data_IF_677084822254
#
_entry.id   IF_677084822254
#
_cell.length_a   1.000
_cell.length_b   1.000
_cell.length_c   1.000
_cell.angle_alpha   90.00
_cell.angle_beta   90.00
_cell.angle_gamma   90.00
#
_symmetry.space_group_name_H-M   'P 1'
#
loop_
_entity.id
_entity.type
_entity.pdbx_description
1 polymer ?
#
# COMPACT_ATOMS: atom_id res chain seq x y z
N UNK A 1 -7.06 1.47 -0.37
CA UNK A 1 -7.29 2.46 -0.53
C UNK A 1 -7.68 3.75 -1.20
N UNK A 2 -8.55 4.00 -2.10
CA UNK A 2 -8.53 4.59 -3.54
C UNK A 2 -8.99 6.26 -3.52
N UNK A 3 -8.03 6.95 -3.92
CA UNK A 3 -8.28 8.45 -4.14
C UNK A 3 -8.44 8.39 -5.81
N UNK A 4 -9.76 9.29 -5.83
CA UNK A 4 -9.62 9.99 -7.20
C UNK A 4 -9.14 11.53 -7.11
N UNK A 5 -8.21 11.11 -8.26
CA UNK A 5 -7.36 12.79 -7.78
C UNK A 5 -8.02 13.84 -8.63
N UNK A 6 -8.40 14.92 -7.70
CA UNK A 6 -9.32 16.04 -7.84
C UNK A 6 -8.13 16.86 -7.86
N UNK A 7 -7.47 17.29 -9.24
CA UNK A 7 -6.11 18.39 -9.44
C UNK A 7 -7.77 19.44 -9.99
N UNK A 8 -7.48 20.91 -9.77
CA UNK A 8 -8.54 21.91 -9.82
C UNK A 8 -9.39 22.06 -11.39
N UNK A 9 -8.65 21.50 -12.56
CA UNK A 9 -9.62 21.83 -13.70
C UNK A 9 -9.92 20.38 -14.04
N UNK A 10 -10.27 19.08 -13.29
CA UNK A 10 -11.27 17.91 -13.90
C UNK A 10 -11.10 16.61 -13.04
N UNK A 11 -11.78 15.69 -13.44
CA UNK A 11 -12.26 14.28 -12.73
C UNK A 11 -10.88 13.39 -13.53
N UNK A 12 -10.14 13.21 -13.36
CA UNK A 12 -8.88 11.96 -14.07
C UNK A 12 -9.76 10.71 -13.53
N UNK A 13 -9.22 9.69 -14.67
CA UNK A 13 -9.34 8.36 -14.32
C UNK A 13 -8.65 7.67 -13.16
N UNK A 14 -7.28 8.33 -12.90
CA UNK A 14 -6.36 7.61 -11.80
C UNK A 14 -6.65 6.05 -12.09
N UNK A 15 -5.88 5.59 -13.21
CA UNK A 15 -5.61 3.93 -13.14
C UNK A 15 -4.51 3.36 -12.43
N UNK A 16 -3.82 4.17 -12.62
CA UNK A 16 -2.77 3.66 -10.99
C UNK A 16 -2.29 4.24 -10.32
N UNK A 17 -3.29 5.39 -9.83
CA UNK A 17 -3.47 5.93 -9.05
C UNK A 17 -4.83 6.62 -8.38
N UNK A 18 -6.00 5.53 -8.03
CA UNK A 18 -5.58 4.34 -7.63
C UNK A 18 -6.41 3.27 -8.08
N UNK A 19 -6.84 3.16 -9.28
CA UNK A 19 -8.00 2.55 -9.57
C UNK A 19 -7.44 0.85 -9.54
N UNK A 20 -6.11 0.38 -9.71
CA UNK A 20 -5.42 -0.47 -9.56
C UNK A 20 -5.59 -1.14 -8.55
N UNK A 21 -5.79 -0.43 -7.42
CA UNK A 21 -5.54 -0.72 -6.13
C UNK A 21 -7.04 -1.43 -5.96
N UNK A 22 -7.62 -0.32 -5.95
CA UNK A 22 -9.34 -1.07 -5.96
C UNK A 22 -9.43 -3.07 -6.27
N UNK A 23 -8.99 -2.70 -7.68
CA UNK A 23 -8.89 -4.21 -8.53
C UNK A 23 -8.45 -5.33 -7.68
N UNK A 24 -6.84 -4.80 -6.84
CA UNK A 24 -6.50 -5.90 -6.04
C UNK A 24 -6.95 -6.42 -5.20
N UNK A 25 -7.69 -5.14 -4.43
CA UNK A 25 -8.48 -5.22 -3.18
C UNK A 25 -9.84 -6.29 -3.69
N UNK A 26 -10.43 -6.22 -4.48
CA UNK A 26 -11.62 -7.15 -4.90
C UNK A 26 -10.94 -8.32 -5.48
N UNK A 27 -10.23 -8.63 -6.39
CA UNK A 27 -9.40 -9.63 -6.78
C UNK A 27 -9.05 -10.61 -5.24
N UNK A 28 -8.70 -9.76 -3.96
CA UNK A 28 -8.14 -10.23 -2.58
C UNK A 28 -9.68 -10.97 -2.05
N UNK A 29 -10.56 -10.31 -2.43
CA UNK A 29 -12.03 -10.61 -1.37
C UNK A 29 -12.42 -11.78 -2.23
N UNK A 30 -12.18 -11.87 -3.85
CA UNK A 30 -13.13 -12.36 -4.23
C UNK A 30 -11.98 -13.89 -4.62
N UNK A 31 -11.02 -13.86 -3.65
CA UNK A 31 -9.94 -15.29 -3.82
C UNK A 31 -10.45 -15.82 -2.76
N UNK A 32 -10.52 -15.51 -1.28
CA UNK A 32 -11.48 -15.50 -0.51
C UNK A 32 -12.79 -15.70 0.46
N UNK A 33 -13.26 -15.73 -0.65
CA UNK A 33 -15.13 -15.96 -0.64
C UNK A 33 -15.39 -16.94 -0.14
N UNK A 34 -16.61 -17.48 1.18
CA UNK A 34 -16.72 -18.01 1.71
C UNK A 34 -15.46 -18.94 2.86
N UNK A 35 -14.38 -18.50 2.86
CA UNK A 35 -12.98 -19.10 3.46
C UNK A 35 -13.20 -18.61 4.27
N UNK A 36 -12.90 -17.14 4.88
CA UNK A 36 -12.50 -16.17 5.72
C UNK A 36 -10.86 -16.47 6.05
N UNK A 37 -10.64 -15.22 7.20
CA UNK A 37 -9.69 -15.35 7.80
C UNK A 37 -9.58 -16.07 9.46
N UNK A 38 -8.10 -16.27 10.20
CA UNK A 38 -8.85 -15.96 11.66
C UNK A 38 -9.03 -14.89 12.00
N UNK A 39 -8.40 -13.81 11.65
CA UNK A 39 -9.30 -12.72 11.99
C UNK A 39 -9.84 -11.73 10.91
N UNK A 40 -11.08 -11.03 11.29
CA UNK A 40 -11.58 -10.77 10.22
C UNK A 40 -10.67 -9.51 9.51
N UNK A 41 -11.22 -9.37 8.31
CA UNK A 41 -9.80 -8.53 7.28
C UNK A 41 -11.57 -7.36 6.95
N UNK A 42 -11.04 -6.16 6.89
CA UNK A 42 -11.94 -5.28 6.76
C UNK A 42 -11.22 -4.69 5.41
N UNK A 43 -11.76 -4.36 4.11
CA UNK A 43 -11.78 -4.00 2.66
C UNK A 43 -11.89 -2.33 2.84
N UNK A 44 -11.37 -0.98 2.68
CA UNK A 44 -11.75 -0.15 3.20
C UNK A 44 -11.11 0.86 1.92
N UNK A 45 -11.90 1.37 0.98
CA UNK A 45 -11.70 2.22 -0.15
C UNK A 45 -12.12 3.42 0.57
N UNK A 46 -11.36 4.45 0.70
CA UNK A 46 -11.29 5.66 1.13
C UNK A 46 -11.71 7.02 0.01
N UNK A 47 -12.21 7.98 0.69
CA UNK A 47 -11.86 9.51 -0.24
C UNK A 47 -10.90 10.78 -0.12
N UNK A 48 -10.64 11.32 -0.93
CA UNK A 48 -10.09 12.82 -0.45
C UNK A 48 -8.67 12.33 0.48
N UNK A 49 -7.71 11.33 -0.43
CA UNK A 49 -6.86 11.19 -0.14
C UNK A 49 -5.78 12.21 -0.71
N UNK A 50 -5.84 12.73 -1.54
CA UNK A 50 -5.14 14.01 -2.15
C UNK A 50 -5.43 15.48 -1.44
N UNK A 51 -6.69 15.32 -0.71
CA UNK A 51 -7.13 16.95 -0.03
C UNK A 51 -6.67 16.35 2.01
N UNK A 52 -5.70 15.85 1.83
CA UNK A 52 -5.25 15.73 2.86
C UNK A 52 -5.86 14.33 3.90
N UNK A 53 -5.65 13.14 3.56
CA UNK A 53 -6.22 11.58 4.05
C UNK A 53 -7.53 12.42 4.91
N UNK A 54 -8.73 12.73 3.76
CA UNK A 54 -9.96 12.55 4.55
C UNK A 54 -10.25 11.87 5.26
N UNK A 55 -10.81 10.77 4.46
CA UNK A 55 -11.38 9.49 4.67
C UNK A 55 -10.53 8.49 5.54
N UNK A 56 -9.13 8.72 5.37
CA UNK A 56 -8.57 7.39 6.33
C UNK A 56 -8.65 8.40 7.75
N UNK A 57 -8.19 9.30 8.01
CA UNK A 57 -8.56 10.76 9.09
C UNK A 57 -10.12 10.45 9.89
N UNK A 58 -11.27 10.58 9.17
CA UNK A 58 -11.99 10.11 9.94
C UNK A 58 -12.80 8.29 10.34
N UNK A 59 -11.94 7.42 9.60
CA UNK A 59 -12.15 6.22 9.47
C UNK A 59 -11.20 6.01 10.76
N UNK A 60 -10.38 6.25 10.71
CA UNK A 60 -9.46 6.31 11.94
C UNK A 60 -9.75 6.88 13.07
N UNK A 61 -10.16 7.85 13.01
CA UNK A 61 -10.70 8.64 14.47
C UNK A 61 -12.35 7.88 15.00
N UNK A 62 -13.28 7.20 13.77
CA UNK A 62 -14.23 6.87 13.90
C UNK A 62 -14.79 4.75 13.79
N UNK A 63 -13.60 4.27 13.96
CA UNK A 63 -13.65 3.02 13.72
C UNK A 63 -14.91 2.74 14.17
N UNK A 64 -15.84 1.71 12.91
CA UNK A 64 -17.17 1.51 13.09
C UNK A 64 -17.26 0.21 14.16
N UNK A 65 -18.72 0.02 15.02
CA UNK A 65 -18.73 -1.35 15.74
C UNK A 65 -18.22 -2.55 15.12
N UNK A 66 -18.80 -2.50 13.44
CA UNK A 66 -18.33 -4.05 12.94
C UNK A 66 -16.97 -4.16 12.71
N UNK A 67 -16.31 -2.90 12.71
CA UNK A 67 -14.66 -2.77 12.15
C UNK A 67 -13.95 -3.49 13.32
N UNK A 68 -14.23 -2.80 14.53
CA UNK A 68 -13.69 -2.40 15.97
C UNK A 68 -12.51 -2.02 15.53
N UNK A 69 -11.09 -2.02 16.65
CA UNK A 69 -9.96 -1.46 16.51
C UNK A 69 -9.21 -2.44 15.54
N UNK A 70 -8.35 -1.67 14.11
CA UNK A 70 -7.66 -2.59 13.54
C UNK A 70 -6.36 -2.74 14.52
N UNK A 71 -6.09 -4.14 14.26
CA UNK A 71 -4.86 -4.04 15.13
C UNK A 71 -3.47 -4.50 13.94
N UNK A 72 -3.58 -4.18 12.23
CA UNK A 72 -2.70 -3.39 11.71
C UNK A 72 -3.70 -3.00 10.29
N UNK A 73 -2.74 -2.34 9.50
CA UNK A 73 -3.06 -1.57 8.47
C UNK A 73 -1.87 -2.02 7.65
N UNK A 74 -2.46 -2.79 6.26
CA UNK A 74 -1.87 -2.82 4.83
C UNK A 74 -2.41 -1.98 4.31
N UNK A 75 -1.53 -1.02 3.81
CA UNK A 75 -2.15 -0.12 2.86
C UNK A 75 -1.36 -0.07 1.35
N UNK A 76 -2.40 0.14 0.36
CA UNK A 76 -1.97 0.32 -1.00
C UNK A 76 -2.13 1.39 -1.67
N UNK A 77 -1.20 1.88 -2.32
CA UNK A 77 -1.09 3.74 -3.09
C UNK A 77 -0.22 3.71 -3.92
N UNK A 78 -0.48 4.00 -5.09
CA UNK A 78 0.84 4.05 -6.34
C UNK A 78 1.12 3.06 -6.76
N UNK A 79 0.09 2.08 -6.96
CA UNK A 79 1.05 0.63 -7.80
C UNK A 79 1.49 0.74 -8.93
N UNK A 80 3.01 0.89 -9.27
CA UNK A 80 3.46 0.79 -10.51
C UNK A 80 3.64 -0.17 -11.65
N UNK A 81 2.82 -1.04 -11.22
CA UNK A 81 3.60 -2.43 -12.20
C UNK A 81 3.86 -1.81 -13.94
N UNK A 82 4.96 -1.14 -14.02
CA UNK A 82 5.30 -0.73 -15.61
C UNK A 82 6.59 -1.50 -15.95
N UNK A 83 7.11 -2.64 -15.05
CA UNK A 83 8.66 -2.76 -14.94
C UNK A 83 8.41 -4.32 -14.26
N UNK A 84 9.00 -5.18 -14.55
CA UNK A 84 9.20 -6.72 -13.81
C UNK A 84 9.07 -6.25 -11.97
N UNK A 85 8.67 -7.17 -11.06
CA UNK A 85 8.83 -6.59 -9.93
C UNK A 85 10.23 -7.35 -9.43
N UNK A 86 11.13 -7.32 -8.92
CA UNK A 86 12.01 -7.23 -8.29
C UNK A 86 12.82 -6.35 -6.87
N UNK A 87 11.37 -5.40 -6.90
CA UNK A 87 11.91 -5.13 -5.61
C UNK A 87 10.78 -4.17 -5.54
N UNK A 88 10.13 -4.18 -4.05
CA UNK A 88 9.57 -3.69 -3.22
C UNK A 88 9.77 -2.29 -2.24
N UNK A 89 9.72 -1.24 -2.56
CA UNK A 89 10.08 -0.26 -1.54
C UNK A 89 9.01 0.13 -0.46
N UNK A 90 9.22 -0.03 0.68
CA UNK A 90 8.04 0.34 1.73
C UNK A 90 8.58 1.15 2.55
N UNK A 91 7.30 1.97 3.14
CA UNK A 91 7.04 3.10 3.73
C UNK A 91 6.49 2.14 5.20
N UNK A 92 7.38 2.42 6.91
CA UNK A 92 7.22 1.67 7.81
C UNK A 92 7.89 0.78 8.00
N UNK A 93 8.85 0.31 7.14
CA UNK A 93 9.38 -0.81 6.99
C UNK A 93 10.06 -1.78 8.37
N UNK A 94 10.63 -0.75 9.33
CA UNK A 94 11.18 -1.59 9.97
C UNK A 94 10.94 -0.67 11.35
N UNK A 95 9.29 -0.01 11.21
CA UNK A 95 8.31 0.60 12.50
C UNK A 95 7.40 -0.63 12.90
N UNK A 96 7.60 -1.58 12.76
CA UNK A 96 6.61 -2.97 13.18
C UNK A 96 7.04 -3.91 12.89
N UNK A 97 6.79 -5.56 13.64
CA UNK A 97 7.04 -6.72 12.95
C UNK A 97 6.39 -7.17 11.55
N UNK A 98 5.31 -6.38 10.56
CA UNK A 98 4.77 -6.10 9.59
C UNK A 98 6.02 -6.18 8.49
N UNK A 99 7.16 -5.67 8.78
CA UNK A 99 8.39 -5.62 8.12
C UNK A 99 9.15 -6.59 8.03
N UNK A 100 9.22 -7.49 9.10
CA UNK A 100 10.03 -9.02 8.60
C UNK A 100 8.70 -9.67 7.80
N UNK A 101 7.93 -9.70 8.54
CA UNK A 101 6.62 -10.47 7.74
C UNK A 101 7.15 -10.40 6.37
N UNK A 102 6.87 -9.12 5.86
CA UNK A 102 7.36 -9.04 4.43
C UNK A 102 8.13 -9.30 3.69
N UNK A 103 9.43 -9.60 4.35
CA UNK A 103 10.89 -10.28 3.93
C UNK A 103 10.89 -11.39 3.87
N UNK A 104 10.02 -11.84 4.80
CA UNK A 104 10.18 -13.60 4.74
C UNK A 104 9.46 -14.14 3.76
N UNK A 105 8.28 -13.15 3.31
CA UNK A 105 7.61 -13.78 2.00
C UNK A 105 7.93 -13.46 0.86
N UNK A 106 8.51 -11.90 0.60
CA UNK A 106 9.23 -11.69 -0.39
C UNK A 106 10.70 -12.52 -1.34
N UNK A 107 11.30 -13.28 -0.11
CA UNK A 107 12.50 -13.40 -0.44
C UNK A 107 12.71 -14.89 -0.80
N UNK A 108 11.29 -15.44 -0.77
CA UNK A 108 11.44 -17.21 -1.58
C UNK A 108 10.88 -16.44 -3.22
N UNK A 109 10.52 -15.13 -3.64
CA UNK A 109 10.06 -14.84 -4.48
C UNK A 109 10.64 -14.33 -5.53
N UNK A 110 11.92 -14.37 -4.76
CA UNK A 110 12.72 -12.90 -5.66
C UNK A 110 12.88 -11.83 -5.17
N UNK A 111 11.81 -11.15 -4.02
CA UNK A 111 12.13 -9.83 -4.46
C UNK A 111 12.35 -9.22 -2.95
N UNK A 112 13.04 -8.22 -3.52
CA UNK A 112 13.45 -7.90 -2.41
C UNK A 112 12.54 -6.14 -1.68
N UNK A 113 12.96 -6.38 -0.39
CA UNK A 113 11.76 -5.44 0.49
C UNK A 113 13.03 -5.04 1.22
N UNK A 114 12.74 -3.10 0.28
CA UNK A 114 13.69 -2.10 1.01
C UNK A 114 13.50 -1.00 1.74
N UNK A 115 13.40 -0.15 2.73
CA UNK A 115 13.28 0.85 2.97
C UNK A 115 13.29 1.81 1.97
N UNK A 116 12.24 3.39 2.12
CA UNK A 116 12.17 4.73 1.02
C UNK A 116 13.58 5.20 1.01
N UNK A 117 14.02 5.38 -0.03
CA UNK A 117 15.22 5.94 -0.13
C UNK A 117 15.30 7.78 -0.71
N UNK A 118 13.61 7.98 -0.89
CA UNK A 118 13.44 9.25 -1.02
C UNK A 118 12.67 9.79 -0.09
N UNK A 119 13.28 9.80 1.65
CA UNK A 119 12.78 10.19 2.64
C UNK A 119 12.08 11.91 2.83
N UNK A 120 12.98 12.52 1.95
CA UNK A 120 12.77 13.87 1.60
C UNK A 120 11.37 14.18 0.91
N UNK A 121 10.70 13.26 0.29
CA UNK A 121 9.36 13.40 -0.30
C UNK A 121 8.43 13.38 0.41
N UNK A 122 8.59 12.66 1.44
CA UNK A 122 7.77 12.46 2.82
C UNK A 122 6.81 11.47 2.60
N UNK A 123 6.81 10.54 1.91
CA UNK A 123 5.80 9.64 1.42
C UNK A 123 4.83 9.26 3.00
N UNK A 124 5.65 8.51 3.34
CA UNK A 124 4.92 7.62 5.06
C UNK A 124 3.80 9.24 5.57
N UNK A 125 3.57 10.04 5.63
CA UNK A 125 2.76 10.43 6.24
C UNK A 125 1.91 10.89 4.98
N UNK A 126 1.84 10.86 3.90
CA UNK A 126 1.03 11.59 2.59
C UNK A 126 0.01 10.32 2.36
N UNK A 127 0.25 9.21 2.93
CA UNK A 127 -0.47 7.82 2.32
C UNK A 127 -1.42 7.30 3.71
N UNK A 128 -2.23 7.25 3.05
CA UNK A 128 -3.81 6.86 3.74
C UNK A 128 -3.44 5.69 5.21
N UNK A 129 -2.31 5.05 5.37
CA UNK A 129 -2.30 4.26 6.83
C UNK A 129 -1.25 5.35 7.57
N UNK A 130 -1.01 6.71 7.58
CA UNK A 130 -0.58 7.40 8.35
C UNK A 130 -1.53 8.09 9.62
N UNK A 131 -2.92 8.13 9.31
CA UNK A 131 -3.81 8.35 10.19
C UNK A 131 -3.89 7.23 10.99
N UNK A 132 -3.81 6.07 10.95
CA UNK A 132 -4.21 4.77 11.54
C UNK A 132 -2.31 4.77 12.42
N UNK A 133 -1.38 5.05 11.77
CA UNK A 133 0.06 4.98 12.44
C UNK A 133 0.45 6.32 14.20
N UNK A 134 -0.53 6.86 13.94
CA UNK A 134 -0.36 8.44 14.73
C UNK A 134 -1.71 7.77 15.84
N UNK A 135 -2.47 6.84 15.32
CA UNK A 135 -3.35 6.38 16.78
C UNK A 135 -2.83 4.90 16.95
N UNK A 136 -1.67 4.88 16.52
CA UNK A 136 -0.24 3.30 17.50
C UNK A 136 -0.96 2.02 16.79
N UNK A 137 -1.67 1.99 15.57
CA UNK A 137 -2.00 1.28 15.09
C UNK A 137 -0.70 0.50 14.13
N UNK A 138 -0.34 -0.72 13.87
CA UNK A 138 0.91 -0.98 13.09
C UNK A 138 0.54 -0.85 11.54
N UNK A 139 1.13 -0.25 10.87
CA UNK A 139 0.86 0.02 9.45
C UNK A 139 1.80 -0.31 8.50
N UNK A 140 1.46 -0.31 7.38
CA UNK A 140 2.66 -1.33 6.12
C UNK A 140 2.24 -0.43 4.72
N UNK A 141 3.25 -0.17 3.69
CA UNK A 141 2.52 0.43 2.79
C UNK A 141 3.66 0.09 1.52
N UNK A 142 3.25 0.05 0.64
CA UNK A 142 4.55 -0.76 -0.90
C UNK A 142 4.33 -0.03 -1.70
N UNK A 143 5.50 -0.01 -2.71
CA UNK A 143 5.16 0.57 -4.05
C UNK A 143 6.57 -0.03 -4.67
N UNK A 144 6.02 -0.25 -5.74
CA UNK A 144 7.34 -1.02 -6.87
C UNK A 144 8.35 -0.13 -6.68
N UNK A 145 9.66 -0.49 -6.11
CA UNK A 145 10.92 0.19 -6.03
C UNK A 145 11.37 -0.11 -7.53
N UNK A 146 12.72 0.72 -7.59
CA UNK A 146 13.87 0.66 -8.86
C UNK A 146 15.17 0.67 -8.47
N UNK A 147 16.25 0.14 -8.81
CA UNK A 147 17.31 0.48 -8.83
C UNK A 147 17.90 1.88 -9.83
N UNK A 148 18.84 2.63 -8.73
CA UNK A 148 19.23 3.92 -9.73
C UNK A 148 19.97 3.59 -11.23
N UNK A 149 19.66 4.14 -11.99
CA UNK A 149 20.40 3.97 -13.23
C UNK A 149 19.95 2.69 -14.50
N UNK A 150 18.74 2.20 -14.06
CA UNK A 150 17.95 1.32 -14.52
C UNK A 150 16.98 2.02 -15.65
N UNK A 151 16.61 1.08 -16.65
CA UNK A 151 15.30 0.87 -17.91
C UNK A 151 14.27 1.11 -16.53
N UNK A 152 14.25 0.61 -15.46
CA UNK A 152 13.08 0.59 -15.04
C UNK A 152 12.74 1.87 -13.79
N UNK A 153 14.21 2.57 -13.68
CA UNK A 153 13.92 4.04 -12.75
C UNK A 153 13.17 4.71 -14.12
N UNK A 154 13.90 4.48 -15.25
CA UNK A 154 13.31 5.62 -16.54
C UNK A 154 12.28 5.62 -16.40
N UNK A 155 11.43 4.27 -16.65
CA UNK A 155 9.86 4.18 -16.62
C UNK A 155 8.67 4.79 -15.67
N UNK A 156 9.28 4.54 -14.35
CA UNK A 156 9.28 5.26 -13.39
C UNK A 156 9.35 6.53 -13.10
N UNK A 157 10.29 7.30 -13.54
CA UNK A 157 10.17 8.65 -13.88
C UNK A 157 9.95 9.54 -14.99
N UNK A 158 9.02 8.58 -15.65
CA UNK A 158 8.72 9.05 -16.61
C UNK A 158 7.18 9.32 -16.64
N UNK A 159 6.40 8.15 -16.22
CA UNK A 159 5.03 8.14 -15.54
C UNK A 159 5.05 8.92 -14.45
N UNK A 160 6.12 9.68 -13.76
CA UNK A 160 5.70 10.14 -12.66
C UNK A 160 5.21 11.70 -13.08
N UNK A 161 6.19 12.32 -14.13
CA UNK A 161 6.10 13.47 -15.17
C UNK A 161 5.29 13.73 -15.87
N UNK A 162 4.77 12.29 -16.74
CA UNK A 162 3.65 12.39 -17.45
C UNK A 162 2.37 12.30 -17.45
N UNK A 163 2.01 11.45 -16.25
CA UNK A 163 0.82 10.51 -16.31
C UNK A 163 0.25 10.98 -14.75
N UNK A 164 1.20 11.14 -13.99
CA UNK A 164 1.05 10.76 -12.41
C UNK A 164 0.02 12.47 -12.24
N UNK A 165 -1.00 12.04 -11.18
CA UNK A 165 -2.00 13.71 -10.72
C UNK A 165 -2.26 14.01 -12.30
N UNK A 166 -2.31 13.26 -13.38
CA UNK A 166 -3.13 13.94 -15.18
C UNK A 166 -3.67 12.96 -15.69
N UNK A 167 -4.75 13.73 -16.88
CA UNK A 167 -5.50 12.93 -17.27
C UNK A 167 -5.15 11.82 -18.21
N UNK A 168 -3.64 11.91 -18.36
CA UNK A 168 -2.89 10.65 -19.03
C UNK A 168 -2.97 9.58 -18.07
N UNK A 169 -3.23 9.17 -16.82
CA UNK A 169 -3.60 8.13 -16.02
C UNK A 169 -4.39 7.38 -15.98
N UNK A 170 -4.44 6.33 -17.48
CA UNK A 170 -5.45 6.17 -18.23
C UNK A 170 -5.54 4.67 -18.39
N UNK A 171 -6.14 3.78 -18.85
CA UNK A 171 -6.26 2.88 -19.57
C UNK A 171 -5.70 2.65 -20.72
N UNK A 172 -5.02 3.49 -21.29
CA UNK A 172 -3.65 3.43 -22.23
C UNK A 172 -2.42 3.46 -21.50
N UNK A 173 -2.37 3.69 -20.44
CA UNK A 173 -0.76 3.45 -19.41
C UNK A 173 -0.21 1.92 -19.33
N UNK A 174 0.60 1.58 -20.36
CA UNK A 174 1.15 0.02 -20.45
C UNK A 174 2.18 -0.26 -19.08
N UNK A 175 0.94 -1.51 -18.73
CA UNK A 175 1.55 -1.86 -17.46
C UNK A 175 2.07 -3.42 -18.01
N UNK A 176 3.07 -4.32 -16.94
CA UNK A 176 3.17 -5.67 -16.69
C UNK A 176 2.19 -6.24 -16.52
N UNK A 177 1.94 -7.37 -17.11
CA UNK A 177 0.36 -7.76 -16.45
C UNK A 177 1.00 -8.97 -15.09
N UNK A 178 2.73 -8.98 -15.12
CA UNK A 178 2.96 -10.11 -14.81
C UNK A 178 3.24 -9.97 -13.36
N UNK A 179 4.14 -8.60 -13.92
CA UNK A 179 4.55 -7.78 -12.64
C UNK A 179 3.14 -7.53 -11.57
N UNK A 180 2.27 -7.23 -12.05
CA UNK A 180 1.02 -7.22 -11.32
C UNK A 180 0.53 -8.68 -10.72
N UNK A 181 0.94 -9.22 -11.06
CA UNK A 181 0.61 -11.13 -10.76
C UNK A 181 1.41 -11.21 -9.33
N UNK A 182 2.54 -10.52 -9.89
CA UNK A 182 3.54 -11.19 -8.82
C UNK A 182 3.57 -10.38 -7.71
N UNK A 183 2.85 -9.21 -7.78
CA UNK A 183 2.56 -8.68 -6.73
C UNK A 183 0.99 -8.76 -5.87
N UNK A 184 0.25 -9.24 -6.62
CA UNK A 184 -1.10 -9.63 -6.25
C UNK A 184 -0.56 -11.00 -5.50
N UNK A 185 0.59 -11.80 -5.46
CA UNK A 185 0.65 -13.15 -4.97
C UNK A 185 1.62 -12.86 -3.71
N UNK A 186 2.06 -11.95 -3.89
CA UNK A 186 2.99 -11.57 -2.78
C UNK A 186 2.19 -11.00 -1.50
N UNK A 187 1.08 -10.03 -2.23
CA UNK A 187 0.03 -9.33 -1.03
C UNK A 187 -0.88 -10.10 -0.69
N UNK A 188 -1.85 -10.99 -1.72
CA UNK A 188 -2.38 -12.34 -0.61
C UNK A 188 -1.40 -13.14 0.60
N UNK A 189 -0.55 -13.39 -0.03
CA UNK A 189 0.27 -14.24 1.10
C UNK A 189 0.57 -13.44 2.28
N UNK A 190 0.85 -11.97 1.83
CA UNK A 190 1.02 -11.30 3.30
C UNK A 190 -0.06 -10.44 4.02
N UNK A 191 -1.20 -10.57 3.51
CA UNK A 191 -2.48 -10.91 4.40
C UNK A 191 -2.63 -11.59 4.91
N UNK A 192 -2.83 -13.04 4.42
CA UNK A 192 -3.04 -14.63 5.30
C UNK A 192 -2.37 -14.24 6.16
N UNK A 193 -0.91 -14.13 5.79
CA UNK A 193 0.16 -14.17 7.09
C UNK A 193 -0.31 -13.72 8.44
N UNK A 194 -0.51 -12.03 8.11
CA UNK A 194 -1.13 -11.28 9.17
C UNK A 194 -2.04 -11.83 9.66
N UNK A 195 -3.52 -11.80 8.97
CA UNK A 195 -4.80 -12.19 9.33
C UNK A 195 -4.89 -13.46 10.20
N UNK A 196 -3.98 -14.68 9.58
CA UNK A 196 -3.63 -15.81 10.07
C UNK A 196 -3.13 -16.46 11.55
N UNK A 197 -2.28 -15.48 11.90
CA UNK A 197 -1.04 -15.18 12.83
C UNK A 197 -1.59 -15.51 14.02
N UNK A 198 -1.01 -16.39 15.45
CA UNK A 198 -1.51 -16.33 16.68
C UNK A 198 -1.40 -14.99 17.13
N UNK A 199 -0.50 -14.11 16.86
CA UNK A 199 -0.56 -13.14 17.76
C UNK A 199 -0.68 -11.78 16.23
N UNK A 200 -1.24 -10.76 16.97
CA UNK A 200 -0.77 -9.28 16.23
C UNK A 200 0.45 -8.78 15.99
N UNK A 201 0.12 -8.11 14.52
CA UNK A 201 1.43 -7.57 14.48
C UNK A 201 2.00 -6.40 15.91
N UNK A 202 3.34 -5.92 15.87
CA UNK A 202 3.87 -5.43 17.31
C UNK A 202 4.72 -4.13 16.28
N UNK A 203 4.84 -2.85 17.40
CA UNK A 203 5.85 -1.94 16.93
C UNK A 203 7.16 -2.56 17.36
N UNK A 204 8.06 -2.28 16.83
CA UNK A 204 9.49 -2.22 16.79
C UNK A 204 9.48 -1.61 18.69
N UNK A 205 10.73 -1.19 19.39
CA UNK A 205 10.42 -0.91 20.49
C UNK A 205 11.70 0.13 20.25
N UNK A 206 12.24 0.37 18.85
CA UNK A 206 12.89 1.64 18.28
C UNK A 206 12.36 2.53 17.31
N UNK A 207 11.49 1.74 17.27
CA UNK A 207 10.16 2.84 16.10
C UNK A 207 10.34 4.23 16.48
N UNK A 208 10.30 5.37 15.81
CA UNK A 208 10.44 6.70 16.06
C UNK A 208 8.62 6.78 15.72
N UNK A 209 7.87 6.25 15.64
CA UNK A 209 5.92 5.87 15.45
C UNK A 209 5.65 5.15 16.67
N UNK A 210 6.16 4.92 17.14
CA UNK A 210 5.61 3.83 18.66
C UNK A 210 5.49 4.70 19.55
N UNK A 211 3.77 4.62 19.78
CA UNK A 211 3.01 5.32 20.68
C UNK A 211 4.25 5.40 21.85
N UNK A 212 4.22 6.41 22.91
CA UNK A 212 4.49 6.16 23.94
C UNK A 212 3.35 5.54 25.48
N UNK A 213 4.38 4.22 25.96
CA UNK A 213 3.23 4.24 26.70
C UNK A 213 2.50 4.95 27.96
#
# INVERSE_FOLDING_TARGET
MVSTPVNGDGLYNGALDDAAYVATLITLADSRAGRGYRRPVVFAAVTGEEKGLLGSRWLAAHPSEAMGWPVAVLNLDQLRPLYPLTILTTLALDDSSLGQTAREIAGPMGIAVQPDRELERGLLRRTDHWPFMQRGVPSISFLFGVDPGTEAEGRYRDWYRNRYHAPQDDMTTLIDFQAQADFHSFWFALVGAVADADAPPRWNPDSPHRPAD
#
